data_IF_423566873192
#
_entry.id   IF_423566873192
#
_cell.length_a   1.000
_cell.length_b   1.000
_cell.length_c   1.000
_cell.angle_alpha   90.00
_cell.angle_beta   90.00
_cell.angle_gamma   90.00
#
_symmetry.space_group_name_H-M   'P 1'
#
loop_
_entity.id
_entity.type
_entity.pdbx_description
1 polymer ?
#
# COMPACT_ATOMS: atom_id res chain seq x y z
N UNK A 1 -10.92 -22.67 -0.13
CA UNK A 1 -11.13 -21.21 -0.99
C UNK A 1 -9.78 -20.68 -0.99
N UNK A 2 -9.14 -20.65 -2.47
CA UNK A 2 -7.50 -19.77 -2.82
C UNK A 2 -8.19 -18.21 -2.33
N UNK A 3 -7.12 -18.15 -1.74
CA UNK A 3 -7.25 -16.13 -1.33
C UNK A 3 -6.91 -15.59 -2.48
N UNK A 4 -7.80 -14.40 -2.63
CA UNK A 4 -7.35 -13.57 -3.95
C UNK A 4 -6.50 -12.51 -3.12
N UNK A 5 -5.25 -12.40 -3.66
CA UNK A 5 -4.67 -11.53 -3.75
C UNK A 5 -4.89 -10.33 -4.70
N UNK A 6 -4.61 -9.09 -3.92
CA UNK A 6 -4.72 -7.73 -4.21
C UNK A 6 -3.95 -6.41 -4.24
N UNK A 7 -3.35 -5.96 -4.97
CA UNK A 7 -2.04 -5.48 -5.38
C UNK A 7 -2.32 -3.76 -5.03
N UNK A 8 -2.10 -3.27 -4.32
CA UNK A 8 -2.19 -2.16 -4.06
C UNK A 8 -0.88 -1.14 -4.29
N UNK A 9 -0.94 -0.26 -5.08
CA UNK A 9 0.46 0.59 -5.77
C UNK A 9 0.12 2.02 -5.22
N UNK A 10 1.20 2.40 -4.53
CA UNK A 10 1.52 3.92 -4.08
C UNK A 10 2.55 4.55 -4.20
N UNK A 11 2.33 5.62 -5.04
CA UNK A 11 3.41 6.67 -5.49
C UNK A 11 3.50 8.15 -4.25
N UNK A 12 2.62 8.42 -3.49
CA UNK A 12 2.61 9.20 -2.81
C UNK A 12 2.41 9.21 -1.04
N UNK A 13 2.72 9.82 -0.15
CA UNK A 13 1.99 10.53 0.97
C UNK A 13 0.19 10.80 1.17
N UNK A 14 0.26 11.21 -0.42
CA UNK A 14 -1.06 11.62 -0.45
C UNK A 14 -2.21 10.39 -0.34
N UNK A 15 -1.43 10.01 -1.85
CA UNK A 15 -2.16 8.55 -2.57
C UNK A 15 -2.25 7.45 -1.42
N UNK A 16 -1.05 7.07 -0.14
CA UNK A 16 -1.39 6.34 0.54
C UNK A 16 -2.04 6.81 1.91
N UNK A 17 -2.15 7.71 2.13
CA UNK A 17 -3.40 8.16 3.29
C UNK A 17 -4.48 8.25 2.54
N UNK A 18 -5.27 8.35 1.57
CA UNK A 18 -6.20 8.02 0.91
C UNK A 18 -7.17 6.55 1.48
N UNK A 19 -5.55 5.82 0.95
CA UNK A 19 -6.00 3.99 1.03
C UNK A 19 -5.58 3.77 2.25
N UNK A 20 -5.18 4.03 3.06
CA UNK A 20 -4.75 3.65 4.54
C UNK A 20 -5.50 2.84 4.70
N UNK A 21 -7.05 3.48 5.12
CA UNK A 21 -8.49 2.65 5.42
C UNK A 21 -8.68 0.79 4.39
N UNK A 22 -8.65 1.15 3.27
CA UNK A 22 -8.50 0.03 1.83
C UNK A 22 -7.61 -0.79 2.70
N UNK A 23 -6.04 -0.59 2.62
CA UNK A 23 -4.71 -1.32 3.04
C UNK A 23 -4.82 -2.08 4.05
N UNK A 24 -5.91 -1.24 5.15
CA UNK A 24 -6.17 -2.08 6.75
C UNK A 24 -6.68 -3.23 6.15
N UNK A 25 -8.20 -2.88 5.57
CA UNK A 25 -9.79 -3.78 5.54
C UNK A 25 -8.88 -5.18 4.62
N UNK A 26 -8.04 -4.93 3.67
CA UNK A 26 -7.38 -5.71 2.81
C UNK A 26 -6.54 -6.71 4.03
N UNK A 27 -5.58 -6.32 4.77
CA UNK A 27 -4.72 -7.16 5.85
C UNK A 27 -5.18 -7.73 6.85
N UNK A 28 -6.45 -7.37 6.67
CA UNK A 28 -7.49 -7.82 8.16
C UNK A 28 -8.21 -8.94 7.43
N UNK A 29 -8.54 -9.24 6.16
CA UNK A 29 -9.09 -10.22 5.33
C UNK A 29 -8.68 -11.21 5.30
N UNK A 30 -9.71 -12.36 5.80
CA UNK A 30 -9.71 -13.97 6.55
C UNK A 30 -9.15 -14.48 4.63
N UNK A 31 -9.95 -13.77 3.66
CA UNK A 31 -9.70 -14.03 2.06
C UNK A 31 -9.01 -13.36 0.69
N UNK A 32 -8.84 -12.79 1.62
CA UNK A 32 -7.90 -11.53 0.54
C UNK A 32 -5.97 -11.69 1.32
N UNK A 33 -5.23 -11.48 0.40
CA UNK A 33 -3.59 -11.26 0.33
C UNK A 33 -3.79 -10.05 0.06
N UNK A 34 -3.13 -8.84 1.05
CA UNK A 34 -2.47 -7.89 0.86
C UNK A 34 -0.65 -8.13 -0.32
N UNK A 35 -0.93 -7.59 -1.20
CA UNK A 35 0.17 -6.98 -1.45
C UNK A 35 0.51 -5.76 -1.87
N UNK A 36 1.40 -4.99 -1.26
CA UNK A 36 1.67 -3.30 -1.20
C UNK A 36 3.39 -2.95 -2.24
N UNK A 37 3.14 -2.54 -3.34
CA UNK A 37 4.24 -1.61 -4.04
C UNK A 37 4.05 -0.44 -3.53
N UNK A 38 5.28 0.32 -3.07
CA UNK A 38 5.51 1.09 -3.11
C UNK A 38 6.88 2.25 -4.15
N UNK A 39 6.44 3.09 -4.43
CA UNK A 39 6.87 3.57 -5.68
C UNK A 39 7.01 5.06 -5.38
N UNK A 40 7.59 5.93 -6.44
CA UNK A 40 7.79 7.36 -6.58
C UNK A 40 8.32 8.13 -5.77
N UNK A 41 7.76 9.21 -5.11
CA UNK A 41 8.11 9.95 -4.02
C UNK A 41 8.21 9.56 -3.00
N UNK A 42 7.92 8.10 -2.73
CA UNK A 42 8.50 7.40 -1.26
C UNK A 42 9.66 7.21 -1.71
N UNK A 43 10.11 6.68 -2.65
CA UNK A 43 11.72 6.41 -2.97
C UNK A 43 12.58 7.59 -2.83
N UNK A 44 12.12 9.01 -2.83
CA UNK A 44 12.63 9.91 -3.37
C UNK A 44 13.35 10.48 -2.15
N UNK A 45 14.83 10.88 -1.97
CA UNK A 45 15.07 11.73 -0.73
C UNK A 45 15.12 12.74 -0.37
N UNK A 46 14.33 13.71 -1.97
CA UNK A 46 13.75 15.18 -1.67
C UNK A 46 12.05 15.37 -0.95
N UNK A 47 11.91 14.16 -0.69
CA UNK A 47 10.69 13.76 -0.19
C UNK A 47 10.69 12.43 1.30
N UNK A 48 12.22 12.83 1.68
CA UNK A 48 11.80 12.25 2.83
C UNK A 48 11.93 10.28 2.99
N UNK A 49 12.55 9.94 1.42
CA UNK A 49 12.35 8.57 2.05
C UNK A 49 11.06 7.70 3.01
N UNK A 50 9.75 8.01 2.28
CA UNK A 50 8.63 7.52 3.97
C UNK A 50 8.25 6.47 3.26
N UNK A 51 9.25 5.17 2.88
CA UNK A 51 9.21 4.08 2.83
C UNK A 51 9.52 3.28 3.97
N UNK A 52 10.64 3.89 4.78
CA UNK A 52 11.35 3.86 5.54
C UNK A 52 10.59 3.41 7.16
#
# INVERSE_FOLDING_TARGET
MQSRRICVVTGSRAEYGILQGLIKEIQESQVLELQLVVAGMHLSPEFGLTYR
#
